data_IF_970648368803
#
_entry.id   IF_970648368803
#
_cell.length_a   1.000
_cell.length_b   1.000
_cell.length_c   1.000
_cell.angle_alpha   90.00
_cell.angle_beta   90.00
_cell.angle_gamma   90.00
#
_symmetry.space_group_name_H-M   'P 1'
#
loop_
_entity.id
_entity.type
_entity.pdbx_description
1 polymer ?
#
# COMPACT_ATOMS: atom_id res chain seq x y z
N UNK A 1 -5.68 -3.39 18.69
CA UNK A 1 -5.98 -2.72 17.33
C UNK A 1 -5.28 -1.93 16.44
N UNK A 2 -4.66 -0.73 16.98
CA UNK A 2 -3.80 0.33 16.49
C UNK A 2 -2.63 -0.15 15.62
N UNK A 3 -1.96 -1.15 16.02
CA UNK A 3 -0.95 -2.21 15.41
C UNK A 3 -1.32 -2.68 14.07
N UNK A 4 -3.25 -3.52 14.25
CA UNK A 4 -3.41 -3.66 13.18
C UNK A 4 -3.94 -2.82 12.07
N UNK A 5 -4.17 -1.42 12.64
CA UNK A 5 -4.75 -0.88 11.91
C UNK A 5 -3.79 -0.17 10.74
N UNK A 6 -2.43 0.03 11.64
CA UNK A 6 -0.98 0.61 10.55
C UNK A 6 -1.07 -0.91 9.70
N UNK A 7 -0.95 -1.68 10.42
CA UNK A 7 -0.34 -2.95 9.37
C UNK A 7 -1.44 -3.43 8.09
N UNK A 8 -2.36 -2.77 7.97
CA UNK A 8 -3.18 -2.59 7.13
C UNK A 8 -3.02 -1.43 6.26
N UNK A 9 -3.11 -0.13 6.81
CA UNK A 9 -2.29 1.08 6.23
C UNK A 9 -0.80 0.90 4.95
N UNK A 10 0.14 0.10 5.56
CA UNK A 10 1.10 -0.17 4.92
C UNK A 10 1.03 -1.19 3.58
N UNK A 11 0.12 -2.26 4.46
CA UNK A 11 0.25 -2.85 3.38
C UNK A 11 -1.26 -2.31 1.51
N UNK A 12 -2.13 -1.53 2.33
CA UNK A 12 -2.43 -0.67 0.79
C UNK A 12 -1.94 0.41 0.48
N UNK A 13 -0.97 0.93 0.95
CA UNK A 13 0.04 2.21 0.72
C UNK A 13 1.08 1.49 -0.43
N UNK A 14 1.58 0.27 0.48
CA UNK A 14 2.08 -0.48 -0.62
C UNK A 14 1.56 -1.00 -1.89
N UNK A 15 0.46 -1.39 -2.14
CA UNK A 15 -0.36 -1.94 -3.53
C UNK A 15 -0.64 -0.71 -3.88
N UNK A 16 -0.79 0.67 -3.68
CA UNK A 16 -1.10 2.14 -4.18
C UNK A 16 0.23 2.02 -5.28
N UNK A 17 1.23 2.03 -4.62
CA UNK A 17 2.88 2.27 -5.04
C UNK A 17 3.22 1.60 -5.97
N UNK A 18 2.47 0.56 -5.75
CA UNK A 18 3.61 -0.90 -6.77
C UNK A 18 5.12 -1.15 -5.72
N UNK A 19 4.82 -1.36 -4.70
CA UNK A 19 5.61 -2.37 -3.94
C UNK A 19 5.64 -3.66 -3.86
N UNK A 20 5.82 -4.36 -4.97
CA UNK A 20 5.49 -5.89 -4.90
C UNK A 20 6.55 -6.84 -3.82
N UNK A 21 7.77 -6.17 -3.65
CA UNK A 21 8.60 -6.67 -2.60
C UNK A 21 8.34 -6.38 -0.72
N UNK A 22 6.74 -5.93 -0.90
CA UNK A 22 6.40 -6.27 0.60
C UNK A 22 6.35 -7.57 1.34
N UNK A 23 7.50 -8.35 1.62
CA UNK A 23 7.69 -9.62 2.75
C UNK A 23 7.58 -9.28 4.33
N UNK A 24 7.37 -10.25 5.01
CA UNK A 24 7.50 -10.14 6.38
C UNK A 24 8.73 -9.38 6.90
N UNK A 25 10.18 -9.49 6.49
CA UNK A 25 11.28 -8.75 7.00
C UNK A 25 10.74 -7.36 6.44
N UNK A 26 9.99 -6.98 6.05
CA UNK A 26 9.43 -5.50 6.27
C UNK A 26 8.60 -4.91 7.33
N UNK A 27 8.42 -5.67 7.70
CA UNK A 27 7.66 -5.28 9.04
C UNK A 27 8.68 -5.64 10.64
N UNK A 28 9.17 -4.50 10.96
CA UNK A 28 9.78 -4.60 12.56
C UNK A 28 8.83 -4.24 13.66
N UNK A 29 9.40 -4.86 14.61
CA UNK A 29 8.72 -3.90 15.81
C UNK A 29 9.99 -3.21 16.70
N UNK A 30 9.55 -2.04 17.37
CA UNK A 30 10.19 -1.04 18.40
C UNK A 30 9.30 -1.59 19.91
N UNK A 31 10.45 -1.68 20.24
CA UNK A 31 10.16 -2.19 21.95
C UNK A 31 10.00 -0.29 22.61
N UNK A 32 9.15 -0.02 23.25
CA UNK A 32 8.57 0.78 23.68
C UNK A 32 8.02 1.15 25.09
N UNK A 33 8.54 2.05 26.03
CA UNK A 33 7.43 2.77 27.28
C UNK A 33 6.30 1.38 27.28
N UNK A 34 5.09 1.54 26.67
CA UNK A 34 3.63 0.86 26.72
C UNK A 34 4.25 -0.55 25.99
N UNK A 35 5.06 -0.84 25.77
CA UNK A 35 5.39 -2.27 24.68
C UNK A 35 5.80 -2.50 23.30
N UNK A 36 5.71 -3.53 22.89
CA UNK A 36 6.51 -3.36 21.22
C UNK A 36 4.82 -2.87 20.25
N UNK A 37 5.62 -1.86 19.69
CA UNK A 37 4.79 -1.19 18.49
C UNK A 37 5.71 -1.28 17.07
N UNK A 38 4.62 -1.09 15.96
CA UNK A 38 5.51 -1.26 14.57
C UNK A 38 6.02 0.07 14.37
N UNK A 39 7.22 -0.58 14.29
CA UNK A 39 8.12 0.84 13.10
C UNK A 39 7.42 1.63 12.46
N UNK A 40 7.67 2.69 11.85
CA UNK A 40 7.61 3.39 10.88
C UNK A 40 7.59 2.93 9.07
N UNK A 41 6.89 2.63 8.46
CA UNK A 41 6.85 1.89 7.54
C UNK A 41 8.11 2.06 6.32
N UNK A 42 9.00 1.16 5.69
CA UNK A 42 9.88 1.48 5.33
C UNK A 42 10.20 0.53 3.54
N UNK A 43 11.04 0.91 2.99
CA UNK A 43 11.17 -0.03 1.95
C UNK A 43 9.94 -0.49 0.76
N UNK A 44 9.21 0.89 0.59
CA UNK A 44 8.39 0.91 -0.34
C UNK A 44 8.56 1.74 -1.33
N UNK A 45 8.94 1.09 -2.65
CA UNK A 45 9.72 1.38 -3.75
C UNK A 45 8.53 0.91 -5.18
N UNK A 46 8.46 2.09 -6.20
CA UNK A 46 7.43 1.51 -6.78
C UNK A 46 8.65 0.56 -7.83
N UNK A 47 8.24 -0.77 -7.59
CA UNK A 47 9.20 -1.56 -8.82
C UNK A 47 8.67 -1.79 -10.31
N UNK A 48 7.23 -1.19 -10.23
CA UNK A 48 6.70 -0.89 -11.30
C UNK A 48 7.62 -0.42 -12.88
N UNK A 49 7.66 0.93 -12.24
CA UNK A 49 8.81 1.96 -13.37
C UNK A 49 10.17 1.87 -12.98
N UNK A 50 10.65 0.68 -12.14
CA UNK A 50 12.40 0.69 -12.16
C UNK A 50 12.55 -0.51 -12.36
N UNK A 51 11.61 -1.71 -12.73
CA UNK A 51 11.97 -2.96 -13.34
C UNK A 51 10.60 -3.41 -13.60
N UNK A 52 10.00 -2.73 -15.09
CA UNK A 52 9.30 -3.27 -15.68
C UNK A 52 9.08 -4.57 -15.84
N UNK A 53 10.02 -5.66 -16.31
CA UNK A 53 9.72 -6.42 -16.62
C UNK A 53 9.71 -7.92 -15.49
N UNK A 54 9.15 -7.01 -14.03
CA UNK A 54 8.83 -8.14 -13.07
C UNK A 54 7.51 -7.59 -12.76
N UNK A 55 7.02 -9.46 -13.11
CA UNK A 55 5.09 -9.24 -13.11
C UNK A 55 4.56 -9.76 -12.02
N UNK A 56 5.41 -9.85 -10.91
CA UNK A 56 5.08 -9.98 -9.31
C UNK A 56 4.49 -8.75 -8.73
N UNK A 57 3.26 -9.33 -8.03
CA UNK A 57 1.88 -7.85 -7.61
C UNK A 57 2.25 -7.67 -6.40
N UNK A 58 2.36 -9.11 -5.46
CA UNK A 58 2.66 -8.87 -4.18
C UNK A 58 3.48 -10.19 -3.70
N UNK A 59 4.11 -9.92 -2.57
CA UNK A 59 5.27 -10.93 -2.13
C UNK A 59 4.71 -11.96 -1.18
N UNK A 60 3.44 -11.20 -0.32
CA UNK A 60 2.64 -11.61 0.52
C UNK A 60 1.13 -12.22 -0.27
N UNK A 61 0.66 -13.54 -0.09
CA UNK A 61 -0.70 -13.26 -0.33
C UNK A 61 -1.79 -12.65 0.62
N UNK A 62 -2.27 -12.16 -0.26
CA UNK A 62 -4.00 -11.90 0.54
C UNK A 62 -5.06 -12.63 0.12
N UNK A 63 -5.42 -13.44 1.25
CA UNK A 63 -6.74 -14.31 0.97
C UNK A 63 -6.06 -15.18 0.24
N UNK A 64 -5.05 -16.04 0.13
CA UNK A 64 -5.02 -16.94 -0.90
C UNK A 64 -4.13 -16.13 -2.10
N UNK A 65 -4.21 -15.40 -2.50
CA UNK A 65 -4.35 -14.31 -3.91
C UNK A 65 -2.47 -13.74 -3.85
N UNK A 66 -1.73 -13.97 -5.03
CA UNK A 66 -0.92 -12.88 -5.71
C UNK A 66 -0.69 -12.56 -6.35
N UNK A 67 -1.96 -12.45 -7.28
CA UNK A 67 -2.60 -11.68 -8.25
C UNK A 67 -4.37 -11.14 -8.31
N UNK A 68 -4.36 -10.36 -9.44
CA UNK A 68 -5.49 -10.06 -9.96
C UNK A 68 -6.48 -9.48 -8.58
N UNK A 69 -5.85 -8.56 -7.46
CA UNK A 69 -5.90 -8.43 -6.04
C UNK A 69 -7.10 -7.32 -6.56
N UNK A 70 -8.46 -7.54 -6.05
CA UNK A 70 -9.92 -6.64 -6.18
C UNK A 70 -9.97 -5.81 -4.89
N UNK A 71 -10.41 -4.84 -4.41
CA UNK A 71 -11.34 -4.11 -3.22
C UNK A 71 -11.40 -5.09 -2.16
N UNK A 72 -12.06 -5.66 -2.27
CA UNK A 72 -13.13 -7.12 -1.37
C UNK A 72 -11.66 -7.93 -1.20
N UNK A 73 -10.62 -8.07 -1.72
CA UNK A 73 -9.71 -9.27 -1.27
C UNK A 73 -8.96 -8.27 -0.07
N UNK A 74 -8.59 -6.90 -0.11
CA UNK A 74 -8.40 -6.20 1.08
C UNK A 74 -9.37 -6.04 2.18
N UNK A 75 -10.74 -5.71 1.94
CA UNK A 75 -11.90 -5.81 2.96
C UNK A 75 -12.08 -6.93 3.55
N UNK A 76 -11.93 -8.04 3.29
CA UNK A 76 -11.64 -9.27 3.42
C UNK A 76 -10.65 -9.55 4.39
N UNK A 77 -9.26 -8.99 4.14
CA UNK A 77 -8.43 -8.87 5.26
C UNK A 77 -8.50 -7.99 5.86
N UNK A 78 -8.45 -6.76 6.35
CA UNK A 78 -8.81 -6.08 7.13
C UNK A 78 -9.77 -6.70 8.17
N UNK A 79 -10.98 -7.50 7.90
CA UNK A 79 -11.68 -8.02 8.60
C UNK A 79 -11.22 -9.24 9.26
N UNK A 80 -10.40 -9.70 8.72
CA UNK A 80 -9.30 -11.54 8.97
C UNK A 80 -8.74 -10.50 9.68
N UNK A 81 -8.13 -9.34 9.90
CA UNK A 81 -7.10 -8.64 10.92
C UNK A 81 -7.64 -7.92 12.40
N UNK A 82 -9.28 -8.59 12.33
CA UNK A 82 -10.25 -7.75 13.40
C UNK A 82 -10.27 -6.06 12.80
N UNK A 83 -10.24 -5.60 12.15
CA UNK A 83 -10.51 -4.40 11.88
C UNK A 83 -12.52 -4.34 11.24
N UNK A 84 -13.17 -3.39 12.08
CA UNK A 84 -14.28 -2.96 11.71
C UNK A 84 -14.42 -2.59 10.37
N UNK A 85 -15.77 -2.91 9.75
CA UNK A 85 -15.60 -1.88 8.59
C UNK A 85 -15.64 -0.31 8.25
N UNK A 86 -15.79 0.36 9.70
CA UNK A 86 -15.88 1.54 9.37
C UNK A 86 -14.31 2.33 9.78
N UNK A 87 -13.77 1.03 10.07
CA UNK A 87 -12.17 1.48 10.41
C UNK A 87 -11.53 0.86 8.92
N UNK A 88 -11.77 0.18 8.14
CA UNK A 88 -11.45 -0.42 6.45
C UNK A 88 -11.55 0.78 5.67
N UNK A 89 -12.81 1.63 5.73
CA UNK A 89 -13.63 2.17 4.90
C UNK A 89 -12.98 3.64 5.08
N UNK A 90 -12.30 4.36 6.32
CA UNK A 90 -11.83 5.14 6.54
C UNK A 90 -10.60 5.37 6.26
N UNK A 91 -9.92 4.15 5.87
CA UNK A 91 -8.70 3.88 5.67
C UNK A 91 -8.77 4.20 3.73
N UNK A 92 -9.79 3.45 3.34
CA UNK A 92 -10.05 3.67 1.57
C UNK A 92 -9.80 5.15 1.94
N UNK A 93 -10.96 6.04 2.42
CA UNK A 93 -11.33 7.24 1.97
C UNK A 93 -9.95 8.06 2.66
N UNK A 94 -9.21 7.87 3.31
CA UNK A 94 -8.10 8.53 3.77
C UNK A 94 -7.49 8.69 2.68
N UNK A 95 -6.83 7.53 2.09
CA UNK A 95 -6.38 7.43 0.96
C UNK A 95 -6.83 8.30 -0.33
N UNK A 96 -8.14 8.22 -0.58
CA UNK A 96 -8.64 8.73 -1.74
C UNK A 96 -8.80 9.93 -1.85
N UNK A 97 -8.88 11.05 -0.01
CA UNK A 97 -8.65 12.12 -0.26
C UNK A 97 -7.40 12.60 -0.57
N UNK A 98 -6.27 11.88 0.18
CA UNK A 98 -4.72 12.43 -0.26
C UNK A 98 -4.32 11.88 -1.50
N UNK A 99 -5.01 11.43 -2.23
CA UNK A 99 -4.72 11.18 -4.02
C UNK A 99 -3.55 12.59 -4.55
N UNK A 100 -4.10 13.33 -4.41
CA UNK A 100 -3.88 14.69 -4.76
C UNK A 100 -2.28 14.89 -4.84
N UNK A 101 -2.48 14.78 -3.16
CA UNK A 101 -1.20 15.07 -2.68
C UNK A 101 0.03 14.06 -2.61
N UNK A 102 -0.63 13.27 -2.84
CA UNK A 102 0.34 11.51 -3.45
C UNK A 102 0.81 12.56 -4.63
N UNK A 103 0.36 12.93 -5.95
CA UNK A 103 0.62 13.05 -7.20
C UNK A 103 1.66 14.05 -6.73
N UNK A 104 1.31 15.27 -5.90
CA UNK A 104 2.48 16.31 -5.65
C UNK A 104 3.77 16.13 -5.37
N UNK A 105 3.57 14.79 -4.26
CA UNK A 105 4.92 14.54 -4.29
C UNK A 105 5.79 13.82 -5.22
N UNK A 106 4.83 13.14 -5.65
CA UNK A 106 5.44 12.54 -7.03
C UNK A 106 5.97 13.79 -8.22
N UNK A 107 5.78 14.59 -8.58
CA UNK A 107 6.06 16.12 -9.25
C UNK A 107 7.06 16.52 -8.62
N UNK A 108 7.19 16.62 -6.94
CA UNK A 108 8.39 16.91 -6.25
C UNK A 108 9.53 16.44 -6.25
N UNK A 109 9.65 15.38 -7.03
CA UNK A 109 10.38 14.46 -6.89
C UNK A 109 12.17 14.68 -7.67
N UNK A 110 12.44 13.83 -7.68
CA UNK A 110 14.08 13.77 -8.34
C UNK A 110 13.92 12.66 -9.83
N UNK A 111 12.34 11.99 -9.68
CA UNK A 111 12.14 11.26 -11.05
C UNK A 111 12.48 12.28 -12.31
N UNK A 112 12.91 11.72 -13.48
CA UNK A 112 12.72 12.30 -14.44
C UNK A 112 11.15 12.38 -15.00
N UNK A 113 10.88 13.08 -15.78
CA UNK A 113 9.92 13.58 -16.55
C UNK A 113 8.81 12.47 -16.94
N UNK A 114 10.00 11.50 -17.83
CA UNK A 114 9.24 10.42 -18.26
C UNK A 114 8.65 9.17 -16.94
N UNK A 115 9.80 9.46 -16.13
CA UNK A 115 9.05 8.26 -15.05
C UNK A 115 8.00 9.11 -13.85
N UNK A 116 7.95 10.63 -13.81
CA UNK A 116 7.29 10.98 -12.97
C UNK A 116 5.98 10.68 -13.74
N UNK A 117 5.75 10.89 -15.27
CA UNK A 117 4.10 10.79 -15.77
C UNK A 117 4.00 9.00 -15.94
N UNK A 118 4.90 8.06 -16.20
CA UNK A 118 4.53 6.36 -15.85
C UNK A 118 4.29 6.42 -14.43
N UNK A 119 4.86 6.92 -13.09
CA UNK A 119 4.31 6.69 -11.96
C UNK A 119 3.16 7.27 -11.29
N UNK A 120 2.88 8.27 -12.12
CA UNK A 120 1.37 8.83 -11.62
C UNK A 120 0.24 7.92 -12.62
N UNK A 121 0.39 7.55 -14.09
CA UNK A 121 -0.38 7.04 -14.47
C UNK A 121 -0.85 5.39 -13.75
N UNK A 122 0.00 4.59 -13.53
CA UNK A 122 0.10 3.76 -12.52
C UNK A 122 -0.51 3.69 -11.26
N UNK A 123 -0.04 4.80 -10.36
CA UNK A 123 -0.91 5.05 -9.43
C UNK A 123 -2.37 5.18 -9.48
N UNK A 124 -3.11 6.27 -11.08
CA UNK A 124 -4.25 6.19 -11.21
C UNK A 124 -4.98 5.05 -11.31
N UNK A 125 -4.24 4.27 -12.39
CA UNK A 125 -4.89 3.23 -12.67
C UNK A 125 -5.27 2.22 -11.45
N UNK A 126 -4.57 2.21 -10.32
CA UNK A 126 -4.50 1.45 -8.99
C UNK A 126 -5.88 2.32 -8.10
N UNK A 127 -5.73 3.46 -7.78
CA UNK A 127 -6.84 4.23 -7.47
C UNK A 127 -8.23 3.83 -7.97
N UNK A 128 -8.41 3.55 -9.37
CA UNK A 128 -9.18 3.09 -10.44
C UNK A 128 -9.56 1.79 -10.05
N UNK A 129 -8.84 1.09 -9.86
CA UNK A 129 -9.25 -0.51 -9.23
C UNK A 129 -9.08 -1.11 -8.07
N UNK A 130 -8.90 0.43 -6.97
CA UNK A 130 -9.11 -0.33 -6.01
C UNK A 130 -10.69 0.84 -4.98
N UNK A 131 -11.20 1.65 -6.38
CA UNK A 131 -12.09 2.25 -5.92
C UNK A 131 -13.61 1.83 -6.34
N UNK A 132 -13.44 1.31 -7.62
CA UNK A 132 -14.26 0.70 -8.58
C UNK A 132 -15.22 -0.32 -7.95
#
# INVERSE_FOLDING_TARGET
MRSAEIFYDTILAGKLVETNDMHLKNFSMIESAPGWILSPAYDLLNVAIADPEDKEELALTLCGKKKKLTKEHFVNFGEDLGLSYKQIDRVFNRFQKNKSKMIKMIQNSFLSQKMELAYIKVLEERFIRLHS
#
